data_IF_022356756586
#
_entry.id   IF_022356756586
#
_cell.length_a   1.000
_cell.length_b   1.000
_cell.length_c   1.000
_cell.angle_alpha   90.00
_cell.angle_beta   90.00
_cell.angle_gamma   90.00
#
_symmetry.space_group_name_H-M   'P 1'
#
loop_
_entity.id
_entity.type
_entity.pdbx_description
1 polymer ?
#
# COMPACT_ATOMS: atom_id res chain seq x y z
N UNK A 1 -51.48 11.71 -8.84
CA UNK A 1 -50.19 11.84 -9.19
C UNK A 1 -49.60 11.32 -7.89
N UNK A 2 -49.33 9.94 -7.98
CA UNK A 2 -47.99 9.79 -7.01
C UNK A 2 -46.75 9.38 -7.77
N UNK A 3 -45.88 10.86 -6.64
CA UNK A 3 -44.30 10.98 -6.86
C UNK A 3 -43.34 9.69 -5.75
N UNK A 4 -42.91 8.77 -7.06
CA UNK A 4 -42.12 7.79 -6.85
C UNK A 4 -40.78 8.65 -6.29
N UNK A 5 -40.39 8.57 -5.29
CA UNK A 5 -39.13 9.02 -4.84
C UNK A 5 -38.46 8.20 -4.53
N UNK A 6 -37.03 8.28 -5.70
CA UNK A 6 -36.01 6.97 -6.00
C UNK A 6 -35.02 6.78 -4.80
N UNK A 7 -34.63 5.53 -4.66
CA UNK A 7 -33.55 5.38 -3.43
C UNK A 7 -32.69 5.17 -4.17
N UNK A 8 -31.51 5.98 -4.20
CA UNK A 8 -30.37 5.95 -4.35
C UNK A 8 -29.55 4.95 -3.36
N UNK A 9 -29.59 3.89 -3.81
CA UNK A 9 -28.53 2.44 -2.87
C UNK A 9 -27.39 3.21 -2.96
N UNK A 10 -26.64 4.26 -2.25
CA UNK A 10 -25.01 4.03 -2.19
C UNK A 10 -24.62 3.28 -1.68
N UNK A 11 -24.21 2.19 -2.52
CA UNK A 11 -23.29 1.29 -1.72
C UNK A 11 -21.88 1.70 -0.98
N UNK A 12 -22.05 2.56 0.57
CA UNK A 12 -21.11 3.01 0.64
C UNK A 12 -20.19 1.63 0.38
N UNK A 13 -18.86 2.19 -0.20
CA UNK A 13 -17.77 1.52 -0.37
C UNK A 13 -17.14 2.26 1.10
N UNK A 14 -17.14 1.32 1.93
CA UNK A 14 -16.50 1.57 3.52
C UNK A 14 -15.01 1.44 3.08
N UNK A 15 -14.98 2.84 3.06
CA UNK A 15 -13.26 2.86 3.16
C UNK A 15 -13.22 3.34 4.49
N UNK A 16 -12.37 1.36 4.94
CA UNK A 16 -11.99 0.90 6.05
C UNK A 16 -10.57 1.82 5.87
N UNK A 17 -10.21 2.97 6.79
CA UNK A 17 -9.19 4.01 7.38
C UNK A 17 -8.22 3.05 7.11
N UNK A 18 -7.33 2.55 6.34
CA UNK A 18 -5.93 2.29 6.24
C UNK A 18 -5.15 3.23 7.28
N UNK A 19 -4.57 2.90 8.43
CA UNK A 19 -3.97 3.12 9.04
C UNK A 19 -2.61 3.62 8.34
N UNK A 20 -2.55 4.82 7.70
CA UNK A 20 -0.85 5.09 6.91
C UNK A 20 -0.27 6.05 8.38
N UNK A 21 1.18 5.17 8.16
CA UNK A 21 1.53 5.97 9.27
C UNK A 21 2.86 6.57 8.89
N UNK A 22 3.45 7.66 8.86
CA UNK A 22 5.01 8.21 7.94
C UNK A 22 5.88 8.10 9.16
N UNK A 23 6.79 8.39 8.44
CA UNK A 23 8.10 8.10 9.23
C UNK A 23 8.60 6.04 8.60
N UNK A 24 9.18 6.08 7.19
CA UNK A 24 9.74 5.17 6.87
C UNK A 24 11.14 5.37 7.42
N UNK A 25 12.24 4.21 7.55
CA UNK A 25 13.50 4.71 7.88
C UNK A 25 14.45 4.87 6.98
N UNK A 26 15.07 6.46 7.27
CA UNK A 26 15.96 6.54 6.53
C UNK A 26 14.85 8.14 5.33
N UNK A 27 16.10 8.03 4.72
CA UNK A 27 15.19 9.25 3.58
C UNK A 27 16.02 8.74 1.75
N UNK A 28 14.59 9.02 1.22
CA UNK A 28 14.87 8.98 -0.30
C UNK A 28 14.33 9.74 -1.20
N UNK A 29 15.06 9.52 -2.70
CA UNK A 29 14.33 10.87 -3.32
C UNK A 29 12.79 9.62 -4.10
N UNK A 30 11.85 10.79 -3.86
CA UNK A 30 10.52 10.56 -4.01
C UNK A 30 10.23 10.38 -5.53
N UNK A 31 11.09 10.82 -6.38
CA UNK A 31 11.27 10.60 -7.89
C UNK A 31 11.88 9.54 -8.85
N UNK A 32 12.69 9.32 -7.14
CA UNK A 32 13.32 7.46 -7.54
C UNK A 32 11.87 6.10 -7.23
N UNK A 33 10.76 6.91 -6.80
CA UNK A 33 9.56 5.59 -6.59
C UNK A 33 8.82 5.76 -8.10
N UNK A 34 8.70 4.26 -8.18
CA UNK A 34 8.03 4.02 -9.83
C UNK A 34 6.74 2.95 -9.25
N UNK A 35 5.72 3.82 -9.68
CA UNK A 35 4.24 2.91 -9.81
C UNK A 35 3.52 1.95 -10.90
N UNK A 36 4.60 1.37 -10.91
CA UNK A 36 4.47 0.40 -11.75
C UNK A 36 4.41 -1.46 -11.73
N UNK A 37 3.61 -1.66 -10.69
CA UNK A 37 3.34 -3.28 -10.04
C UNK A 37 2.52 -4.25 -10.93
N UNK A 38 2.59 -5.23 -11.35
CA UNK A 38 2.10 -6.36 -11.96
C UNK A 38 1.22 -6.71 -10.20
N UNK A 39 0.41 -8.07 -10.68
CA UNK A 39 0.31 -8.81 -9.88
C UNK A 39 1.06 -9.11 -8.73
N UNK A 40 0.73 -9.45 -7.35
CA UNK A 40 2.12 -9.78 -6.25
C UNK A 40 1.48 -10.42 -5.76
N UNK A 41 2.13 -12.30 -5.97
CA UNK A 41 1.97 -13.04 -4.86
C UNK A 41 2.46 -13.63 -3.96
N UNK A 42 1.86 -13.40 -2.91
CA UNK A 42 3.05 -13.64 -1.30
C UNK A 42 2.76 -14.65 -0.90
N UNK A 43 3.75 -15.66 -0.77
CA UNK A 43 3.61 -16.98 0.42
C UNK A 43 3.48 -16.59 1.33
N UNK A 44 3.06 -17.47 2.73
CA UNK A 44 2.45 -17.20 3.85
C UNK A 44 3.79 -16.82 4.83
N UNK A 45 3.64 -15.90 5.61
CA UNK A 45 4.99 -15.29 6.41
C UNK A 45 5.74 -14.91 5.05
N UNK A 46 5.95 -14.29 4.53
CA UNK A 46 6.67 -13.49 2.88
C UNK A 46 6.56 -11.92 3.23
N UNK A 47 7.79 -11.81 2.62
CA UNK A 47 7.82 -10.77 2.38
C UNK A 47 8.92 -10.15 1.01
N UNK A 48 8.31 -9.46 0.18
CA UNK A 48 8.96 -9.01 -1.03
C UNK A 48 9.56 -7.67 -0.82
N UNK A 49 10.66 -7.83 -2.01
CA UNK A 49 11.46 -6.10 -1.56
C UNK A 49 11.83 -5.90 -3.22
N UNK A 50 11.16 -4.66 -3.18
CA UNK A 50 11.25 -4.05 -4.83
C UNK A 50 12.15 -2.85 -4.57
N UNK A 51 13.67 -2.46 -4.79
CA UNK A 51 14.56 -1.73 -5.09
C UNK A 51 14.33 -0.41 -6.05
N UNK A 52 14.38 0.50 -5.71
CA UNK A 52 14.24 1.98 -6.62
C UNK A 52 15.03 2.93 -6.44
N UNK A 53 16.04 2.83 -7.34
CA UNK A 53 17.03 3.91 -6.51
C UNK A 53 17.82 3.80 -5.42
N UNK A 54 17.90 5.11 -4.33
CA UNK A 54 17.78 4.72 -3.45
C UNK A 54 16.05 4.88 -2.37
N UNK A 55 15.60 4.68 -2.65
CA UNK A 55 14.25 4.16 -2.00
C UNK A 55 14.14 2.34 -2.36
N UNK A 56 13.14 1.91 -1.28
CA UNK A 56 12.36 0.28 -1.44
C UNK A 56 11.01 0.23 -1.18
N UNK A 57 10.18 -0.64 -1.99
CA UNK A 57 8.84 -0.93 -1.55
C UNK A 57 9.27 -2.45 -1.00
N UNK A 58 8.57 -2.66 0.60
CA UNK A 58 8.60 -3.80 0.97
C UNK A 58 7.10 -3.83 0.81
N UNK A 59 6.70 -5.00 0.14
CA UNK A 59 4.85 -5.69 0.72
C UNK A 59 5.23 -7.03 1.22
N UNK A 60 4.14 -7.04 2.34
CA UNK A 60 4.15 -8.40 3.26
C UNK A 60 2.93 -8.90 3.75
N UNK A 61 3.09 -10.18 3.63
CA UNK A 61 1.70 -10.92 3.89
C UNK A 61 2.24 -11.75 5.43
N UNK A 62 1.48 -10.89 6.16
CA UNK A 62 1.83 -11.51 7.85
C UNK A 62 0.88 -12.78 8.14
N UNK A 63 0.09 -13.11 7.32
CA UNK A 63 -0.83 -14.15 7.17
C UNK A 63 -0.01 -15.64 7.39
N UNK A 64 -0.40 -16.70 8.58
CA UNK A 64 0.37 -17.27 9.05
C UNK A 64 0.05 -18.64 8.04
N UNK A 65 -0.86 -18.93 7.06
CA UNK A 65 -0.93 -19.97 6.21
C UNK A 65 -1.71 -19.80 5.12
N UNK A 66 -1.65 -18.63 4.57
CA UNK A 66 -2.59 -18.42 3.40
C UNK A 66 -1.22 -17.51 2.51
N UNK A 67 -1.44 -17.46 1.22
CA UNK A 67 -1.14 -17.30 0.14
C UNK A 67 -1.67 -16.20 -0.08
N UNK A 68 -1.22 -14.92 -0.22
CA UNK A 68 -2.33 -13.67 -0.95
C UNK A 68 -1.80 -13.42 -2.38
N UNK A 69 -3.14 -13.40 -2.77
CA UNK A 69 -2.30 -12.31 -4.17
C UNK A 69 -2.92 -10.30 -4.17
N UNK A 70 -2.44 -9.82 -4.61
CA UNK A 70 -2.70 -8.38 -4.46
C UNK A 70 -2.90 -8.07 -6.14
N UNK A 71 -3.33 -7.49 -6.64
CA UNK A 71 -3.61 -6.66 -7.88
C UNK A 71 -2.37 -5.62 -7.93
N UNK A 72 -1.47 -5.48 -8.93
CA UNK A 72 -0.91 -4.23 -9.39
C UNK A 72 -1.99 -2.75 -9.23
N UNK A 73 -2.97 -2.70 -9.41
CA UNK A 73 -4.08 -1.13 -9.07
C UNK A 73 -3.86 -1.05 -7.28
N UNK A 74 -3.79 -2.14 -6.52
CA UNK A 74 -3.97 -2.21 -4.86
C UNK A 74 -2.57 -1.90 -4.54
N UNK A 75 -1.72 -2.12 -4.85
CA UNK A 75 -0.28 -1.87 -4.84
C UNK A 75 0.09 -0.21 -5.40
N UNK A 76 -0.05 -0.06 -6.47
CA UNK A 76 0.18 1.30 -6.96
C UNK A 76 -0.66 2.04 -6.38
N UNK A 77 -2.04 1.73 -5.94
CA UNK A 77 -2.99 2.74 -5.05
C UNK A 77 -2.35 3.02 -3.68
N UNK A 78 -1.47 2.04 -3.03
CA UNK A 78 -1.05 1.97 -1.82
C UNK A 78 0.02 3.15 -1.58
N UNK A 79 1.03 2.91 -2.67
CA UNK A 79 2.16 3.73 -2.79
C UNK A 79 1.62 5.16 -3.10
N UNK A 80 0.96 5.35 -4.06
CA UNK A 80 0.68 6.80 -4.19
C UNK A 80 -0.14 7.19 -3.07
N UNK A 81 -0.90 6.93 -2.30
CA UNK A 81 -1.75 7.00 -0.94
C UNK A 81 -0.49 7.34 0.19
N UNK A 82 0.66 6.11 0.28
CA UNK A 82 1.91 6.80 1.12
C UNK A 82 2.51 7.91 0.53
N UNK A 83 2.87 8.17 -0.40
CA UNK A 83 3.49 9.37 -0.97
C UNK A 83 2.71 10.60 -0.95
N UNK A 84 1.59 10.30 -1.17
CA UNK A 84 0.71 11.80 -1.25
C UNK A 84 0.34 12.67 0.22
N UNK A 85 0.66 11.42 1.49
CA UNK A 85 0.33 11.76 2.44
C UNK A 85 1.40 12.15 3.63
N UNK A 86 2.73 11.26 3.03
CA UNK A 86 3.43 11.17 3.90
C UNK A 86 5.06 12.19 3.27
N UNK A 87 4.80 12.43 2.11
CA UNK A 87 6.02 13.04 1.01
C UNK A 87 5.45 14.06 0.00
N UNK A 88 4.20 14.45 0.48
CA UNK A 88 3.84 15.69 -0.02
C UNK A 88 4.77 17.07 -0.32
N UNK A 89 4.87 17.31 -1.73
CA UNK A 89 5.86 18.41 -2.27
C UNK A 89 7.54 18.16 -1.28
N UNK A 90 7.96 16.97 -1.38
CA UNK A 90 9.08 16.62 -1.01
C UNK A 90 9.80 16.05 -1.64
N UNK A 91 11.05 16.93 -2.14
CA UNK A 91 11.85 16.15 -2.82
C UNK A 91 12.73 15.32 -2.53
N UNK A 92 12.93 14.70 -0.84
CA UNK A 92 12.94 13.72 -0.42
C UNK A 92 12.66 13.47 0.91
N UNK A 93 12.11 11.93 1.04
CA UNK A 93 11.42 11.65 1.65
C UNK A 93 11.45 10.57 2.75
N UNK A 94 11.24 10.74 4.37
CA UNK A 94 11.09 9.45 4.84
C UNK A 94 10.71 8.13 4.68
N UNK A 95 9.31 8.58 4.09
CA UNK A 95 8.31 7.62 3.54
C UNK A 95 7.49 7.22 4.07
N UNK A 96 6.55 5.66 4.64
CA UNK A 96 5.61 5.42 5.47
C UNK A 96 4.90 3.67 4.95
N UNK A 97 4.19 3.61 5.85
CA UNK A 97 3.00 2.35 5.73
C UNK A 97 1.71 2.82 5.14
N UNK A 98 1.04 1.59 4.59
CA UNK A 98 0.26 1.77 4.92
C UNK A 98 -0.19 -0.05 4.45
N UNK A 99 -1.61 -0.28 5.09
CA UNK A 99 -2.30 -1.96 5.01
C UNK A 99 -3.37 -1.45 3.74
N UNK A 100 -3.29 -2.93 2.79
CA UNK A 100 -3.54 -3.06 1.85
C UNK A 100 -4.42 -4.57 2.16
N UNK A 101 -5.85 -4.36 2.14
CA UNK A 101 -6.55 -5.91 2.61
C UNK A 101 -6.95 -6.07 1.22
N UNK A 102 -6.53 -7.53 1.10
CA UNK A 102 -6.79 -9.06 -0.06
C UNK A 102 -8.12 -9.05 0.16
N UNK A 103 -8.66 -9.86 -1.04
CA UNK A 103 -9.85 -10.22 -1.24
C UNK A 103 -10.57 -11.34 -0.30
N UNK A 104 -9.86 -11.96 0.72
CA UNK A 104 -9.78 -12.99 1.94
C UNK A 104 -9.96 -11.87 2.75
N UNK A 105 -10.06 -10.79 3.25
CA UNK A 105 -9.74 -10.00 4.17
C UNK A 105 -8.26 -10.29 5.07
N UNK A 106 -7.27 -10.75 4.36
CA UNK A 106 -6.32 -10.99 4.91
C UNK A 106 -5.38 -9.57 4.50
N UNK A 107 -4.13 -9.07 5.53
CA UNK A 107 -4.17 -7.71 5.64
C UNK A 107 -2.51 -8.17 5.08
N UNK A 108 -2.13 -7.33 4.09
CA UNK A 108 -0.76 -6.91 4.17
C UNK A 108 -0.69 -5.51 4.32
N UNK A 109 0.82 -5.92 4.21
CA UNK A 109 2.01 -4.45 4.93
C UNK A 109 2.37 -3.90 3.74
N UNK A 110 2.10 -2.93 3.26
CA UNK A 110 2.94 -1.86 1.69
C UNK A 110 3.69 -0.97 2.67
N UNK A 111 5.01 -0.76 2.80
CA UNK A 111 6.06 0.26 3.20
C UNK A 111 6.95 0.88 2.30
N UNK A 112 6.81 2.36 2.22
CA UNK A 112 8.00 3.03 1.23
C UNK A 112 8.43 3.52 1.58
N UNK A 113 10.16 3.52 1.85
CA UNK A 113 11.00 3.15 2.69
C UNK A 113 12.10 3.66 1.77
N UNK A 114 13.35 4.40 2.67
CA UNK A 114 14.97 4.46 2.12
C UNK A 114 15.54 2.98 1.75
N UNK A 115 16.69 2.96 0.73
CA UNK A 115 17.00 1.54 0.62
C UNK A 115 18.03 0.94 1.58
N UNK A 116 17.77 -0.14 1.91
CA UNK A 116 18.62 -0.48 3.22
C UNK A 116 17.27 -0.98 4.46
N UNK A 117 16.49 -0.50 4.33
CA UNK A 117 15.69 -1.05 5.81
C UNK A 117 15.04 -2.35 5.26
N UNK A 118 14.94 -2.78 6.79
CA UNK A 118 14.45 -4.18 6.73
C UNK A 118 12.50 -4.80 6.25
N UNK A 119 12.86 -5.47 5.79
CA UNK A 119 11.32 -5.99 5.29
C UNK A 119 10.72 -6.92 5.81
N UNK A 120 10.31 -6.95 6.78
CA UNK A 120 10.46 -8.38 7.86
C UNK A 120 8.93 -8.79 8.02
N UNK A 121 8.50 -10.15 7.89
CA UNK A 121 7.25 -10.34 7.85
C UNK A 121 6.35 -10.72 9.05
#
# INVERSE_FOLDING_TARGET
MLYQTSISLLLGVASLASAQSCGGGGSFSVNNVQENFGSVTLQPRSALRFPQGNAQICIVNRAPNTVVTISGNQVNGAISAVLNKCCTNAGNCGGGQQKITGPNGNVIDLSVQAQGQNCTP
#
